data_IF_095979610174
#
_entry.id   IF_095979610174
#
_cell.length_a   1.000
_cell.length_b   1.000
_cell.length_c   1.000
_cell.angle_alpha   90.00
_cell.angle_beta   90.00
_cell.angle_gamma   90.00
#
_symmetry.space_group_name_H-M   'P 1'
#
loop_
_entity.id
_entity.type
_entity.pdbx_description
1 polymer ?
#
# COMPACT_ATOMS: atom_id res chain seq x y z
N UNK A 1 -47.38 -2.31 30.02
CA UNK A 1 -46.93 -1.75 28.78
C UNK A 1 -45.73 -1.99 28.96
N UNK A 2 -44.60 -2.53 29.73
CA UNK A 2 -43.53 -2.15 29.81
C UNK A 2 -42.88 -3.60 29.10
N UNK A 3 -43.52 -4.50 29.33
CA UNK A 3 -43.40 -6.38 28.98
C UNK A 3 -43.31 -6.58 27.31
N UNK A 4 -44.24 -5.25 26.95
CA UNK A 4 -44.54 -5.64 25.11
C UNK A 4 -43.62 -4.77 24.18
N UNK A 5 -42.91 -3.62 24.96
CA UNK A 5 -41.97 -2.71 24.62
C UNK A 5 -40.55 -3.67 24.67
N UNK A 6 -40.35 -4.65 26.18
CA UNK A 6 -38.79 -5.35 26.14
C UNK A 6 -38.87 -6.50 25.07
N UNK A 7 -40.06 -7.12 24.79
CA UNK A 7 -40.40 -7.83 23.92
C UNK A 7 -40.11 -7.42 22.50
N UNK A 8 -40.28 -5.99 22.03
CA UNK A 8 -40.18 -5.69 20.66
C UNK A 8 -38.71 -4.82 20.34
N UNK A 9 -38.03 -4.73 21.69
CA UNK A 9 -36.60 -4.18 21.89
C UNK A 9 -35.77 -5.27 21.29
N UNK A 10 -35.98 -6.69 22.24
CA UNK A 10 -34.92 -7.87 21.84
C UNK A 10 -35.65 -8.57 20.12
N UNK A 11 -36.78 -8.22 19.75
CA UNK A 11 -36.92 -8.86 18.16
C UNK A 11 -35.73 -7.37 17.82
N UNK A 12 -35.98 -6.18 18.26
CA UNK A 12 -35.16 -5.60 17.01
C UNK A 12 -34.04 -5.67 17.33
N UNK A 13 -33.44 -6.03 18.19
CA UNK A 13 -31.41 -6.68 18.54
C UNK A 13 -31.48 -7.51 17.75
N UNK A 14 -32.83 -8.50 17.70
CA UNK A 14 -32.20 -9.96 16.87
C UNK A 14 -32.36 -9.50 15.28
N UNK A 15 -32.90 -8.40 14.90
CA UNK A 15 -33.31 -8.07 13.16
C UNK A 15 -31.93 -7.49 13.08
N UNK A 16 -31.34 -6.36 13.95
CA UNK A 16 -30.16 -5.39 14.07
C UNK A 16 -29.16 -6.24 13.98
N UNK A 17 -28.91 -7.61 14.60
CA UNK A 17 -27.69 -8.18 14.59
C UNK A 17 -27.66 -9.25 13.46
N UNK A 18 -28.81 -9.55 12.72
CA UNK A 18 -28.56 -10.17 11.54
C UNK A 18 -28.69 -9.49 10.60
N UNK A 19 -28.74 -8.30 10.60
CA UNK A 19 -28.58 -7.36 9.81
C UNK A 19 -27.42 -6.57 9.53
N UNK A 20 -26.65 -6.72 11.10
CA UNK A 20 -25.13 -5.61 11.00
C UNK A 20 -24.15 -6.72 10.81
N UNK A 21 -24.42 -7.84 10.46
CA UNK A 21 -23.17 -9.45 10.23
C UNK A 21 -22.46 -9.84 11.35
N UNK A 22 -22.12 -10.21 10.67
CA UNK A 22 -20.62 -10.45 12.29
C UNK A 22 -19.92 -9.09 12.56
N UNK A 23 -19.64 -8.96 13.67
CA UNK A 23 -19.00 -7.87 14.09
C UNK A 23 -17.54 -7.73 13.08
N UNK A 24 -17.51 -6.72 11.90
CA UNK A 24 -16.06 -6.57 11.23
C UNK A 24 -15.25 -6.67 12.30
N UNK A 25 -14.22 -7.46 11.32
CA UNK A 25 -12.55 -7.37 12.31
C UNK A 25 -12.11 -5.97 11.91
N UNK A 26 -11.25 -5.61 12.67
CA UNK A 26 -10.24 -4.70 12.89
C UNK A 26 -9.63 -5.06 10.71
N UNK A 27 -9.19 -6.10 10.73
CA UNK A 27 -8.80 -6.37 9.73
C UNK A 27 -9.81 -5.44 8.68
N UNK A 28 -10.40 -6.16 8.55
CA UNK A 28 -12.09 -5.43 7.52
C UNK A 28 -12.09 -4.23 7.53
N UNK A 29 -12.57 -3.93 8.35
CA UNK A 29 -11.83 -2.15 8.57
C UNK A 29 -11.24 -0.91 7.90
N UNK A 30 -9.96 -1.81 8.13
CA UNK A 30 -8.88 -1.18 7.74
C UNK A 30 -9.01 -1.63 5.82
N UNK A 31 -9.14 -2.88 4.77
CA UNK A 31 -9.06 -3.26 4.36
C UNK A 31 -10.27 -2.67 3.57
N UNK A 32 -11.58 -2.19 4.00
CA UNK A 32 -13.06 -1.68 3.49
C UNK A 32 -12.34 -0.11 3.01
N UNK A 33 -11.36 0.62 4.18
CA UNK A 33 -10.49 2.23 3.69
C UNK A 33 -9.98 2.01 2.81
N UNK A 34 -8.80 1.14 2.34
CA UNK A 34 -8.16 1.09 2.00
C UNK A 34 -7.94 0.09 0.45
N UNK A 35 -9.11 -0.59 0.38
CA UNK A 35 -8.89 -1.52 -0.83
C UNK A 35 -10.84 -1.62 -1.07
N UNK A 36 -11.14 -0.67 -1.04
CA UNK A 36 -12.86 -0.64 -1.78
C UNK A 36 -13.43 -1.39 -2.43
N UNK A 37 -13.86 -2.56 -2.35
CA UNK A 37 -14.73 -3.61 -3.90
C UNK A 37 -16.17 -2.43 -3.18
N UNK A 38 -16.22 -1.34 -4.39
CA UNK A 38 -17.29 -0.73 -4.40
C UNK A 38 -18.39 -2.27 -5.30
N UNK A 39 -19.52 -2.04 -4.58
CA UNK A 39 -20.56 -2.49 -5.31
C UNK A 39 -21.39 -1.83 -6.47
N UNK A 40 -21.22 -0.58 -6.07
CA UNK A 40 -21.96 1.04 -7.55
C UNK A 40 -20.64 1.92 -8.14
N UNK A 41 -20.95 1.33 -9.14
CA UNK A 41 -20.16 2.14 -10.12
C UNK A 41 -19.93 3.89 -10.06
N UNK A 42 -21.23 4.36 -9.16
CA UNK A 42 -20.86 6.16 -9.05
C UNK A 42 -19.93 6.64 -8.03
N UNK A 43 -19.15 5.67 -7.03
CA UNK A 43 -18.70 6.23 -5.96
C UNK A 43 -16.94 5.86 -6.83
N UNK A 44 -16.65 5.14 -7.80
CA UNK A 44 -15.33 4.90 -8.40
C UNK A 44 -15.20 6.44 -9.10
N UNK A 45 -16.49 7.09 -9.42
CA UNK A 45 -16.23 8.00 -10.10
C UNK A 45 -15.75 10.02 -9.36
N UNK A 46 -16.48 9.72 -8.06
CA UNK A 46 -15.27 10.10 -7.48
C UNK A 46 -14.52 10.39 -6.96
N UNK A 47 -13.71 9.03 -6.74
CA UNK A 47 -12.50 8.43 -6.04
C UNK A 47 -11.54 9.14 -7.57
N UNK A 48 -11.41 9.39 -8.83
CA UNK A 48 -11.11 9.95 -9.73
C UNK A 48 -10.25 11.16 -8.97
N UNK A 49 -10.83 12.12 -7.86
CA UNK A 49 -9.97 12.89 -7.52
C UNK A 49 -8.57 13.07 -6.17
N UNK A 50 -8.30 11.36 -6.26
CA UNK A 50 -7.63 10.89 -5.15
C UNK A 50 -6.23 9.82 -6.01
N UNK A 51 -5.33 10.74 -6.66
CA UNK A 51 -3.82 10.39 -6.55
C UNK A 51 -3.66 9.40 -5.49
N UNK A 52 -3.90 9.20 -4.59
CA UNK A 52 -3.52 8.17 -3.67
C UNK A 52 -3.20 6.69 -4.07
N UNK A 53 -2.29 6.91 -4.94
CA UNK A 53 -1.81 5.32 -6.17
C UNK A 53 -1.26 4.30 -4.88
N UNK A 54 -1.52 4.37 -3.75
CA UNK A 54 -0.60 3.20 -2.88
C UNK A 54 -1.75 3.31 -1.43
N UNK A 55 -1.70 1.80 -0.70
CA UNK A 55 -2.01 1.95 0.53
C UNK A 55 -0.95 2.22 1.15
N UNK A 56 -0.79 3.17 2.37
CA UNK A 56 0.04 4.09 3.45
C UNK A 56 0.77 2.68 4.16
N UNK A 57 2.21 3.07 4.32
CA UNK A 57 2.72 1.94 4.44
C UNK A 57 2.94 1.65 6.25
N UNK A 58 2.12 2.64 7.06
CA UNK A 58 1.75 2.17 8.06
C UNK A 58 0.68 1.00 8.25
N UNK A 59 -0.52 1.08 7.25
CA UNK A 59 -1.38 0.32 7.24
C UNK A 59 -1.28 -1.18 6.77
N UNK A 60 -0.35 -1.45 5.68
CA UNK A 60 0.58 -2.40 4.92
C UNK A 60 1.02 -3.28 6.11
N UNK A 61 1.91 -2.39 7.31
CA UNK A 61 2.78 -2.98 8.25
C UNK A 61 1.88 -3.31 9.54
N UNK A 62 0.47 -2.81 9.66
CA UNK A 62 -0.65 -3.19 10.10
C UNK A 62 -1.18 -3.99 10.06
N UNK A 63 -1.77 -4.36 8.44
CA UNK A 63 -2.35 -5.48 8.27
C UNK A 63 -1.14 -6.75 7.80
N UNK A 64 -0.03 -6.63 8.00
CA UNK A 64 1.09 -7.81 8.00
C UNK A 64 1.00 -8.23 9.36
N UNK A 65 0.89 -7.37 10.31
CA UNK A 65 0.59 -7.79 11.73
C UNK A 65 0.02 -8.16 11.64
N UNK A 66 -1.47 -8.17 11.37
CA UNK A 66 -2.51 -9.09 11.62
C UNK A 66 -2.92 -9.98 11.03
N UNK A 67 -1.73 -10.47 10.03
CA UNK A 67 -1.45 -11.63 9.20
C UNK A 67 -1.23 -12.89 10.27
N UNK A 68 -0.78 -12.63 11.81
CA UNK A 68 -0.16 -13.66 12.75
C UNK A 68 -1.42 -14.36 13.65
N UNK A 69 -2.91 -13.67 13.06
CA UNK A 69 -4.05 -13.53 13.59
C UNK A 69 -4.65 -14.54 12.68
N UNK A 70 -5.23 -16.15 13.54
CA UNK A 70 -6.05 -17.08 12.24
C UNK A 70 -7.17 -17.03 11.97
N UNK A 71 -7.77 -15.58 12.56
CA UNK A 71 -9.18 -14.95 11.99
C UNK A 71 -8.98 -14.00 10.91
N UNK A 72 -8.02 -12.84 11.60
CA UNK A 72 -7.72 -11.99 10.62
C UNK A 72 -7.31 -12.54 9.09
N UNK A 73 -6.05 -13.24 8.78
CA UNK A 73 -5.37 -13.88 7.85
C UNK A 73 -6.00 -14.48 6.61
N UNK A 74 -6.93 -15.24 7.25
CA UNK A 74 -8.25 -15.73 6.18
C UNK A 74 -8.79 -14.28 5.28
N UNK A 75 -9.21 -13.29 5.97
CA UNK A 75 -9.71 -12.30 5.87
C UNK A 75 -9.16 -11.42 4.74
N UNK A 76 -7.59 -11.34 5.53
CA UNK A 76 -7.15 -10.02 4.51
C UNK A 76 -6.86 -10.98 3.07
N UNK A 77 -6.43 -11.96 3.12
CA UNK A 77 -6.47 -13.07 1.74
C UNK A 77 -7.71 -13.26 0.85
N UNK A 78 -8.67 -13.23 1.49
CA UNK A 78 -10.07 -13.41 0.47
C UNK A 78 -10.24 -12.27 0.32
N UNK A 79 -10.05 -11.52 0.48
CA UNK A 79 -10.33 -10.01 0.05
C UNK A 79 -8.76 -9.48 -1.19
N UNK A 80 -8.25 -9.59 -0.99
CA UNK A 80 -6.94 -9.66 -2.09
C UNK A 80 -6.98 -10.31 -3.24
N UNK A 81 -7.64 -11.82 -2.67
CA UNK A 81 -7.73 -12.94 -4.44
C UNK A 81 -9.25 -12.23 -4.94
N UNK A 82 -10.16 -11.83 -4.19
CA UNK A 82 -11.43 -10.87 -4.86
C UNK A 82 -11.44 -10.08 -5.22
N UNK A 83 -10.68 -9.21 -5.47
CA UNK A 83 -9.99 -8.38 -5.81
C UNK A 83 -9.33 -8.68 -6.89
N UNK A 84 -8.09 -9.41 -7.55
CA UNK A 84 -7.87 -9.84 -8.23
C UNK A 84 -8.23 -10.93 -9.12
N UNK A 85 -9.48 -11.44 -8.71
CA UNK A 85 -10.20 -12.07 -9.21
C UNK A 85 -11.36 -11.34 -9.87
N UNK A 86 -12.40 -10.84 -9.34
CA UNK A 86 -13.36 -10.35 -9.59
C UNK A 86 -13.38 -9.05 -10.55
N UNK A 87 -12.08 -8.12 -9.75
CA UNK A 87 -12.44 -6.69 -10.04
C UNK A 87 -11.56 -6.43 -11.16
N UNK A 88 -10.91 -7.32 -12.23
CA UNK A 88 -9.92 -7.06 -13.20
C UNK A 88 -10.24 -5.93 -13.84
N UNK A 89 -10.97 -5.53 -14.20
CA UNK A 89 -11.74 -4.11 -15.00
C UNK A 89 -11.16 -2.98 -14.29
N UNK A 90 -10.50 -3.19 -12.98
CA UNK A 90 -10.21 -1.87 -12.49
C UNK A 90 -8.67 -2.07 -11.96
N UNK A 91 -7.45 -1.87 -12.63
CA UNK A 91 -6.41 -1.90 -12.61
C UNK A 91 -5.37 -1.09 -11.64
N UNK A 92 -6.23 -0.10 -11.31
CA UNK A 92 -5.95 1.00 -10.02
C UNK A 92 -5.95 0.25 -9.06
N UNK A 93 -7.42 -0.72 -8.47
CA UNK A 93 -7.55 -1.38 -7.32
C UNK A 93 -6.72 -2.97 -7.66
N UNK A 94 -6.23 -3.65 -8.43
CA UNK A 94 -5.66 -4.58 -9.07
C UNK A 94 -3.78 -4.37 -8.14
N UNK A 95 -3.49 -3.24 -8.81
CA UNK A 95 -2.34 -3.17 -8.27
C UNK A 95 -2.62 -2.55 -6.84
N UNK A 96 -2.93 -1.73 -6.24
CA UNK A 96 -3.24 -1.99 -4.73
C UNK A 96 -2.86 -3.65 -3.75
N UNK A 97 -3.92 -3.76 -4.69
CA UNK A 97 -4.05 -5.42 -4.29
C UNK A 97 -2.99 -6.30 -3.86
N UNK A 98 -1.98 -6.18 -5.34
CA UNK A 98 -0.84 -6.94 -5.66
C UNK A 98 0.21 -5.89 -4.52
N UNK A 99 0.07 -5.00 -4.78
CA UNK A 99 1.34 -4.19 -3.38
C UNK A 99 0.95 -4.74 -2.37
N UNK A 100 0.34 -4.84 -2.02
CA UNK A 100 -0.45 -5.27 -0.28
C UNK A 100 0.12 -6.63 -0.13
N UNK A 101 -0.46 -7.70 -1.50
CA UNK A 101 0.15 -9.33 -1.59
C UNK A 101 2.14 -9.41 -1.46
N UNK A 102 2.54 -8.19 -2.44
CA UNK A 102 3.81 -8.24 -2.04
C UNK A 102 4.83 -8.15 -0.81
N UNK A 103 3.88 -6.91 -0.08
CA UNK A 103 3.94 -6.41 1.17
C UNK A 103 4.07 -7.57 2.38
N UNK A 104 3.09 -8.17 2.24
CA UNK A 104 2.49 -9.04 3.03
C UNK A 104 3.54 -10.25 2.81
N UNK A 105 4.04 -10.69 1.67
CA UNK A 105 5.14 -11.88 1.70
C UNK A 105 6.13 -11.44 2.30
N UNK A 106 6.62 -10.36 2.44
CA UNK A 106 7.60 -10.04 3.15
C UNK A 106 7.50 -9.52 4.14
N UNK A 107 6.65 -9.06 5.05
CA UNK A 107 6.25 -8.59 6.23
C UNK A 107 5.69 -9.71 7.56
N UNK A 108 4.67 -10.41 6.34
CA UNK A 108 3.83 -11.28 7.06
C UNK A 108 3.90 -12.38 7.34
N UNK A 109 2.56 -12.72 7.81
CA UNK A 109 3.02 -14.29 7.99
C UNK A 109 3.29 -15.51 7.47
N UNK A 110 4.14 -16.77 7.84
CA UNK A 110 3.99 -17.99 6.39
C UNK A 110 2.87 -18.01 5.84
N UNK A 111 1.43 -18.36 6.08
CA UNK A 111 0.38 -18.41 6.01
C UNK A 111 0.51 -17.98 4.23
N UNK A 112 0.36 -16.91 4.36
CA UNK A 112 0.33 -15.61 3.18
C UNK A 112 1.56 -16.32 2.23
N UNK A 113 2.71 -16.40 2.47
CA UNK A 113 3.54 -17.70 1.27
C UNK A 113 3.14 -18.92 1.02
N UNK A 114 2.57 -19.51 2.04
CA UNK A 114 1.61 -21.14 1.48
C UNK A 114 0.68 -21.05 0.83
N UNK A 115 -0.31 -19.98 1.33
CA UNK A 115 -1.78 -19.08 -0.15
C UNK A 115 -1.16 -18.79 -1.32
N UNK A 116 -0.28 -17.86 -1.41
CA UNK A 116 0.04 -17.59 -2.62
C UNK A 116 0.69 -18.39 -3.18
N UNK A 117 1.96 -19.61 -3.00
CA UNK A 117 2.81 -20.90 -3.56
C UNK A 117 1.53 -21.70 -3.98
N UNK A 118 -0.03 -21.52 -3.80
CA UNK A 118 -0.72 -22.99 -3.91
C UNK A 118 -0.74 -22.64 -5.61
N UNK A 119 -0.54 -23.92 -6.45
CA UNK A 119 -0.91 -24.11 -7.93
C UNK A 119 -1.46 -23.21 -8.59
N UNK A 120 -2.97 -23.13 -7.91
CA UNK A 120 -3.88 -21.67 -8.91
C UNK A 120 -3.59 -20.88 -8.59
N UNK A 121 -2.75 -19.86 -7.81
CA UNK A 121 -2.72 -18.71 -7.35
C UNK A 121 -1.29 -18.52 -7.76
N UNK A 122 -0.42 -19.50 -7.94
CA UNK A 122 0.95 -19.02 -8.59
C UNK A 122 0.81 -18.97 -10.14
N UNK A 123 -0.09 -20.37 -10.77
CA UNK A 123 -0.28 -20.15 -12.12
C UNK A 123 -1.20 -18.64 -12.74
N UNK A 124 -2.25 -18.46 -11.89
CA UNK A 124 -2.82 -16.76 -11.73
C UNK A 124 -2.14 -15.85 -12.20
N UNK A 125 -0.74 -15.73 -11.20
CA UNK A 125 0.11 -14.66 -11.05
C UNK A 125 0.89 -14.69 -12.39
N UNK A 126 1.23 -15.81 -12.64
CA UNK A 126 2.28 -15.87 -14.06
C UNK A 126 1.24 -15.04 -14.68
N UNK A 127 0.21 -15.76 -15.44
CA UNK A 127 -0.40 -15.58 -16.56
C UNK A 127 -1.16 -13.93 -15.94
N UNK A 128 -1.00 -13.39 -15.20
CA UNK A 128 -1.69 -11.99 -14.93
C UNK A 128 0.15 -11.01 -14.83
N UNK A 129 1.24 -11.76 -15.22
CA UNK A 129 2.39 -11.07 -15.24
C UNK A 129 2.61 -11.04 -16.78
N UNK A 130 1.97 -11.78 -17.40
CA UNK A 130 2.18 -12.09 -19.08
C UNK A 130 1.23 -11.59 -19.83
N UNK A 131 0.11 -11.53 -19.60
CA UNK A 131 -1.14 -11.36 -20.59
C UNK A 131 -2.13 -10.39 -20.04
N UNK A 132 -1.85 -9.75 -18.72
CA UNK A 132 -3.24 -8.72 -18.26
C UNK A 132 -2.90 -7.46 -19.48
N UNK A 133 -4.08 -6.88 -19.51
CA UNK A 133 -4.30 -5.80 -20.55
C UNK A 133 -3.51 -5.73 -21.81
N UNK A 134 -2.74 -6.85 -21.89
CA UNK A 134 -1.51 -6.70 -23.22
C UNK A 134 -1.95 -6.64 -24.50
N UNK A 135 -3.18 -6.79 -25.16
CA UNK A 135 -4.09 -6.66 -26.15
C UNK A 135 -5.25 -6.09 -26.59
N UNK A 136 -5.79 -5.86 -25.18
CA UNK A 136 -7.41 -4.74 -25.50
C UNK A 136 -7.80 -4.92 -23.79
N UNK A 137 -7.96 -3.54 -23.76
CA UNK A 137 -9.34 -2.97 -22.95
C UNK A 137 -9.29 -1.28 -22.80
N UNK A 138 -10.06 -0.99 -23.31
CA UNK A 138 -10.76 0.52 -23.87
C UNK A 138 -8.79 1.51 -23.28
N UNK A 139 -7.95 1.34 -23.95
CA UNK A 139 -6.62 1.95 -23.73
C UNK A 139 -7.05 3.24 -24.11
N UNK A 140 -7.43 3.46 -24.84
CA UNK A 140 -7.57 4.20 -26.11
C UNK A 140 -9.29 5.91 -26.31
N UNK A 141 -9.84 5.72 -25.17
CA UNK A 141 -10.88 6.37 -25.32
C UNK A 141 -10.21 7.77 -25.37
N UNK A 142 -9.40 8.27 -24.03
CA UNK A 142 -8.83 9.78 -23.93
C UNK A 142 -7.38 9.71 -23.92
N UNK A 143 -6.75 8.51 -23.78
CA UNK A 143 -5.24 8.66 -24.20
C UNK A 143 -4.91 8.13 -24.78
N UNK A 144 -3.87 8.49 -25.53
CA UNK A 144 -3.27 7.53 -27.16
C UNK A 144 -2.11 7.53 -26.47
N UNK A 145 -1.57 6.43 -26.29
CA UNK A 145 -0.40 5.81 -25.86
C UNK A 145 0.08 4.98 -24.09
N UNK A 146 -1.10 5.23 -23.71
CA UNK A 146 -0.74 4.63 -21.70
C UNK A 146 -0.89 3.47 -21.49
N UNK A 147 -0.45 2.51 -21.45
CA UNK A 147 -0.36 1.10 -21.24
C UNK A 147 -0.80 1.14 -19.51
N UNK A 148 -1.64 1.30 -19.19
CA UNK A 148 -2.41 1.26 -18.07
C UNK A 148 -2.44 -0.53 -17.47
N UNK A 149 -2.10 -1.67 -17.86
CA UNK A 149 -1.88 -2.47 -17.47
C UNK A 149 -0.57 -2.85 -17.00
N UNK A 150 0.64 -1.80 -17.49
CA UNK A 150 2.05 -2.18 -17.32
C UNK A 150 2.19 -2.05 -15.93
N UNK A 151 1.57 -1.56 -14.88
CA UNK A 151 1.78 -1.45 -13.55
C UNK A 151 1.64 -2.71 -12.94
N UNK A 152 0.30 -3.53 -13.07
CA UNK A 152 0.08 -4.95 -12.25
C UNK A 152 0.70 -5.84 -13.20
N UNK A 153 1.31 -5.90 -14.48
CA UNK A 153 2.12 -7.22 -14.95
C UNK A 153 3.16 -7.10 -14.14
N UNK A 154 4.11 -5.49 -13.85
CA UNK A 154 5.12 -5.50 -13.36
C UNK A 154 5.12 -6.04 -11.77
N UNK A 155 4.42 -5.67 -11.12
CA UNK A 155 4.62 -5.89 -9.86
C UNK A 155 3.91 -7.42 -9.65
N UNK A 156 3.19 -8.01 -10.52
CA UNK A 156 2.84 -9.61 -10.92
C UNK A 156 4.45 -10.29 -10.72
N UNK A 157 5.10 -9.46 -11.64
CA UNK A 157 6.20 -10.24 -12.37
C UNK A 157 7.20 -10.07 -10.92
N UNK A 158 7.02 -9.15 -10.25
CA UNK A 158 8.34 -8.96 -8.93
C UNK A 158 7.71 -9.73 -8.01
N UNK A 159 6.49 -10.12 -7.81
CA UNK A 159 6.04 -11.37 -7.13
C UNK A 159 6.22 -12.60 -7.17
N UNK A 160 6.23 -13.02 -8.52
CA UNK A 160 6.66 -14.46 -9.13
C UNK A 160 8.20 -14.26 -9.08
N UNK A 161 9.09 -13.44 -9.31
CA UNK A 161 10.23 -13.63 -9.07
C UNK A 161 10.59 -13.54 -7.43
N UNK A 162 9.77 -12.83 -6.64
CA UNK A 162 10.26 -13.01 -4.95
C UNK A 162 9.70 -14.55 -4.75
N UNK A 163 8.80 -15.10 -5.14
CA UNK A 163 8.49 -16.55 -5.00
C UNK A 163 9.15 -17.95 -5.70
N UNK A 164 9.67 -17.21 -6.06
CA UNK A 164 11.26 -18.12 -7.09
C UNK A 164 12.41 -18.16 -5.98
N UNK A 165 13.00 -17.28 -5.69
CA UNK A 165 14.13 -17.34 -4.74
C UNK A 165 13.79 -17.44 -3.01
N UNK A 166 13.99 -18.47 -2.80
CA UNK A 166 12.91 -19.28 -1.39
C UNK A 166 13.92 -18.36 -0.43
N UNK A 167 15.77 -18.36 -0.71
CA UNK A 167 17.04 -17.47 -0.01
C UNK A 167 16.68 -16.37 0.33
N UNK A 168 16.49 -15.64 -0.86
CA UNK A 168 16.16 -14.28 -1.16
C UNK A 168 15.10 -13.55 -0.42
N UNK A 169 13.94 -14.26 -0.01
CA UNK A 169 12.89 -13.87 0.31
C UNK A 169 13.14 -14.33 1.92
N UNK A 170 13.75 -14.99 2.13
CA UNK A 170 14.08 -15.12 3.35
C UNK A 170 14.98 -14.13 4.30
N UNK A 171 16.20 -13.83 3.39
CA UNK A 171 16.69 -12.63 4.04
C UNK A 171 16.35 -11.34 3.35
N UNK A 172 15.22 -10.94 2.68
CA UNK A 172 14.44 -9.96 2.59
C UNK A 172 13.04 -9.81 4.19
N UNK A 173 12.47 -11.26 4.28
CA UNK A 173 11.97 -11.12 5.50
C UNK A 173 13.03 -10.73 6.90
N UNK A 174 14.56 -11.29 7.05
CA UNK A 174 15.26 -11.30 8.18
C UNK A 174 15.65 -9.68 8.43
N UNK A 175 16.02 -9.26 7.14
CA UNK A 175 16.11 -7.93 6.91
C UNK A 175 15.15 -6.76 7.79
N UNK A 176 13.84 -7.12 6.83
CA UNK A 176 12.77 -6.31 7.48
C UNK A 176 12.17 -6.17 8.78
N UNK A 177 12.33 -7.40 9.62
CA UNK A 177 12.78 -7.92 10.90
C UNK A 177 13.50 -7.29 11.90
N UNK A 178 14.72 -6.86 11.12
CA UNK A 178 15.83 -6.19 12.34
C UNK A 178 15.29 -4.53 11.74
N UNK A 179 14.89 -3.97 10.56
CA UNK A 179 14.41 -2.27 10.71
C UNK A 179 13.38 -2.61 11.22
N UNK A 180 12.26 -3.85 11.48
CA UNK A 180 11.15 -2.96 12.38
C UNK A 180 11.70 -3.00 13.79
N UNK A 181 12.85 -3.98 14.23
CA UNK A 181 12.97 -3.82 15.52
C UNK A 181 13.69 -2.56 15.90
N UNK A 182 14.61 -1.91 15.04
CA UNK A 182 15.59 -1.28 15.35
C UNK A 182 14.67 0.36 14.77
N UNK A 183 13.43 0.18 14.47
CA UNK A 183 12.98 1.31 14.62
C UNK A 183 11.84 1.55 15.77
N UNK A 184 11.55 0.64 16.17
CA UNK A 184 11.22 -0.13 17.58
C UNK A 184 11.87 0.60 18.65
N UNK A 185 13.00 0.11 18.77
CA UNK A 185 14.37 0.53 19.59
C UNK A 185 14.22 1.94 20.37
N UNK A 186 14.03 2.47 18.67
CA UNK A 186 13.98 4.34 18.56
C UNK A 186 12.86 4.95 18.65
N UNK A 187 11.60 4.25 19.16
CA UNK A 187 11.00 5.03 19.08
C UNK A 187 10.15 5.15 18.26
N UNK A 188 10.79 4.91 16.74
CA UNK A 188 10.04 5.64 15.74
C UNK A 188 9.15 4.58 15.10
N UNK A 189 8.61 3.77 15.67
CA UNK A 189 7.64 2.76 14.97
C UNK A 189 6.38 3.51 14.45
N UNK A 190 5.96 4.22 14.93
CA UNK A 190 4.51 5.38 14.80
C UNK A 190 5.08 6.26 14.49
N UNK A 191 5.39 6.71 13.22
CA UNK A 191 5.83 8.00 12.87
C UNK A 191 4.51 8.28 12.36
N UNK A 192 3.15 8.14 12.68
CA UNK A 192 1.69 8.85 12.08
C UNK A 192 1.34 9.15 13.66
N UNK A 193 -0.12 10.08 13.38
CA UNK A 193 -0.61 10.04 14.74
C UNK A 193 -2.05 9.53 14.29
N UNK A 194 -2.34 8.17 15.48
CA UNK A 194 -3.28 7.86 15.01
C UNK A 194 -4.68 8.66 15.06
N UNK A 195 -5.41 8.42 14.35
CA UNK A 195 -6.53 9.64 14.22
C UNK A 195 -7.53 9.36 15.68
N UNK A 196 -6.96 9.82 16.85
CA UNK A 196 -6.97 8.81 18.16
C UNK A 196 -8.99 9.61 18.59
N UNK A 197 -10.05 8.77 18.52
CA UNK A 197 -11.02 8.37 19.45
C UNK A 197 -10.32 8.85 21.11
N UNK A 198 -10.67 9.47 21.50
CA UNK A 198 -10.80 9.98 22.96
C UNK A 198 -10.89 8.83 23.83
N UNK A 199 -9.08 8.36 24.35
CA UNK A 199 -8.97 8.20 25.92
C UNK A 199 -7.62 8.64 26.29
N UNK A 200 -7.71 9.38 27.64
CA UNK A 200 -6.79 9.74 28.38
C UNK A 200 -6.17 8.65 29.15
N UNK A 201 -5.01 8.76 29.12
CA UNK A 201 -3.84 8.61 30.20
C UNK A 201 -2.62 9.62 30.04
N UNK A 202 -2.84 10.28 31.06
CA UNK A 202 -1.68 11.68 30.92
C UNK A 202 -0.15 10.54 31.64
N UNK A 203 0.75 10.91 30.58
CA UNK A 203 2.13 11.29 31.49
C UNK A 203 2.66 12.79 30.93
N UNK A 204 3.26 13.12 31.89
CA UNK A 204 3.71 14.31 32.52
C UNK A 204 5.03 14.27 31.92
N UNK A 205 5.90 15.22 30.83
CA UNK A 205 7.31 15.10 30.87
C UNK A 205 7.44 16.62 30.18
N UNK A 206 7.73 17.43 31.60
CA UNK A 206 8.31 19.12 30.98
C UNK A 206 9.48 18.24 30.60
N UNK A 207 9.74 19.41 29.68
CA UNK A 207 10.97 20.27 29.66
C UNK A 207 10.79 20.90 27.67
N UNK A 208 11.38 22.04 27.74
CA UNK A 208 11.39 23.56 28.14
C UNK A 208 11.67 24.54 26.66
N UNK A 209 11.20 25.65 26.88
CA UNK A 209 11.31 26.60 25.50
C UNK A 209 12.92 26.74 25.01
N UNK A 210 13.43 26.81 23.58
CA UNK A 210 13.90 28.13 23.40
C UNK A 210 13.12 28.09 21.70
N UNK A 211 12.71 29.07 21.38
CA UNK A 211 13.15 30.11 20.86
C UNK A 211 13.94 30.25 19.95
N UNK A 212 13.59 30.70 19.04
CA UNK A 212 14.95 31.56 17.48
C UNK A 212 15.05 30.31 16.31
N UNK A 213 15.73 30.34 15.29
CA UNK A 213 15.62 31.32 14.50
C UNK A 213 15.63 31.36 12.98
N UNK A 214 15.31 32.49 12.51
CA UNK A 214 15.59 31.64 10.60
C UNK A 214 17.09 32.22 10.58
N UNK A 215 17.49 31.29 9.21
CA UNK A 215 18.69 32.47 8.31
C UNK A 215 20.10 31.55 8.42
N UNK A 216 20.18 31.36 6.82
CA UNK A 216 21.49 31.50 6.28
C UNK A 216 23.18 30.99 7.21
N UNK A 217 23.95 30.63 6.31
CA UNK A 217 24.90 30.65 5.49
C UNK A 217 26.25 30.54 5.82
N UNK A 218 27.55 30.03 5.31
CA UNK A 218 29.06 30.26 5.44
C UNK A 218 29.56 28.71 6.28
N UNK A 219 30.31 27.89 6.25
CA UNK A 219 31.30 27.45 5.31
C UNK A 219 32.64 28.30 5.97
N UNK A 220 33.67 27.27 5.88
CA UNK A 220 35.42 27.04 6.44
C UNK A 220 35.55 25.96 6.50
N UNK A 221 36.57 24.95 6.61
CA UNK A 221 37.57 25.29 5.46
C UNK A 221 37.59 23.59 5.86
N UNK A 222 38.43 22.98 4.45
CA UNK A 222 40.13 22.61 4.18
C UNK A 222 40.04 21.87 2.61
N UNK A 223 40.93 22.10 2.36
CA UNK A 223 40.94 21.75 0.42
C UNK A 223 42.00 20.31 0.29
N UNK A 224 40.97 19.07 -0.07
CA UNK A 224 42.65 18.60 -1.23
C UNK A 224 41.81 18.47 -2.72
N UNK A 225 42.02 18.94 -3.79
CA UNK A 225 42.14 18.58 -4.87
C UNK A 225 40.79 18.65 -5.99
N UNK A 226 41.13 20.16 -6.18
CA UNK A 226 40.64 20.60 -7.35
C UNK A 226 41.43 19.51 -9.00
N UNK A 227 40.42 18.77 -9.29
CA UNK A 227 40.50 18.60 -11.26
C UNK A 227 39.01 18.82 -11.46
N UNK A 228 38.80 20.01 -12.19
CA UNK A 228 38.68 20.93 -13.52
C UNK A 228 38.49 19.95 -14.53
N UNK A 229 36.60 19.93 -14.61
CA UNK A 229 36.21 19.94 -16.11
C UNK A 229 35.30 20.89 -16.81
N UNK A 230 35.67 22.06 -17.19
CA UNK A 230 34.83 23.05 -17.70
C UNK A 230 34.03 22.52 -19.00
N UNK A 231 33.08 22.75 -19.16
CA UNK A 231 32.05 23.03 -20.35
C UNK A 231 32.72 23.66 -21.45
N UNK A 232 33.06 23.63 -22.43
CA UNK A 232 33.06 24.95 -23.78
C UNK A 232 31.62 25.35 -23.72
N UNK A 233 32.12 26.89 -24.24
CA UNK A 233 30.86 27.81 -24.58
C UNK A 233 30.22 27.92 -25.79
N UNK A 234 28.89 27.84 -25.90
CA UNK A 234 28.59 28.03 -27.39
C UNK A 234 28.57 28.60 -27.84
N UNK A 235 29.23 29.17 -28.89
CA UNK A 235 29.31 30.45 -29.92
C UNK A 235 28.94 30.31 -31.01
N UNK A 236 27.31 31.31 -31.37
CA UNK A 236 26.32 31.71 -32.09
C UNK A 236 26.54 32.56 -32.88
N UNK A 237 27.66 33.04 -33.68
CA UNK A 237 27.71 33.54 -34.99
C UNK A 237 27.41 33.19 -36.70
N UNK A 238 26.74 33.76 -37.33
CA UNK A 238 26.86 33.23 -38.82
C UNK A 238 27.61 34.64 -39.93
N UNK A 239 27.16 34.02 -41.01
CA UNK A 239 27.31 34.79 -42.12
C UNK A 239 28.30 34.01 -42.49
N UNK A 240 28.66 33.47 -43.62
CA UNK A 240 28.32 34.23 -45.87
C UNK A 240 28.79 33.19 -46.73
N UNK A 241 27.99 33.29 -47.62
CA UNK A 241 28.13 33.18 -48.78
C UNK A 241 29.17 32.09 -49.38
N UNK A 242 28.78 31.13 -50.59
CA UNK A 242 29.65 31.07 -51.77
C UNK A 242 30.49 30.22 -52.28
N UNK A 243 30.49 29.16 -52.25
CA UNK A 243 30.67 28.41 -53.74
C UNK A 243 30.04 27.65 -54.15
#
# INVERSE_FOLDING_TARGET
MDRLRAALDEVVEIVKSALEGEPKTPAEILLDEHLPVEVNVLASLVATNHQATGIPTSVMNELASRTHNVVDCPCIQARIWEILIDHQQNPNLMKKALNLLQHLLMNGSQEVLKDTRSPARASFLSELATEYNKYEFEQYEFSQNLDIGAGVRKTAAEINTLLEDDDALLQARQKAGKLHQNLSSRGLRSAYPRKNGSTHAGTSLKNEAYTGMYSYGSRLDDDIGSKIVTHPPSDSEGSADEK
#
